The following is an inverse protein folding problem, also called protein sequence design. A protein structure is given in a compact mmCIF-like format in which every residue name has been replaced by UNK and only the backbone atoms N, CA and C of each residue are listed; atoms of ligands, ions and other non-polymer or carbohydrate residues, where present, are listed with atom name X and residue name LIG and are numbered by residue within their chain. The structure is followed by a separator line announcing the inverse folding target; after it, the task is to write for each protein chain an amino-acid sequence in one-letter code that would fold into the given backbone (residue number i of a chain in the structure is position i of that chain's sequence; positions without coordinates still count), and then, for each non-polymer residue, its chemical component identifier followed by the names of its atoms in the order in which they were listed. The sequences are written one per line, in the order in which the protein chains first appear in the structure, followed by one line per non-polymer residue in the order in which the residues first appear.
data_IF_705062976447
#
_entry.id   IF_705062976447
#
_cell.length_a   1.000
_cell.length_b   1.000
_cell.length_c   1.000
_cell.angle_alpha   90.00
_cell.angle_beta   90.00
_cell.angle_gamma   90.00
#
_symmetry.space_group_name_H-M   'P 1'
#
loop_
_entity.id
_entity.type
_entity.pdbx_description
1 polymer ?
#
# COMPACT_ATOMS: atom_id res chain seq x y z
N UNK A 1 -23.12 -6.39 4.15
CA UNK A 1 -22.59 -5.15 4.44
C UNK A 1 -21.17 -4.81 3.30
N UNK A 2 -21.50 -3.66 3.40
CA UNK A 2 -20.41 -3.39 1.78
C UNK A 2 -19.05 -2.40 2.74
N UNK A 3 -18.27 -2.34 1.99
CA UNK A 3 -16.77 -1.20 2.62
C UNK A 3 -16.54 -0.96 1.33
N UNK A 4 -16.75 1.14 1.91
CA UNK A 4 -16.58 1.88 0.50
C UNK A 4 -14.77 2.23 1.00
N UNK A 5 -13.98 2.44 0.00
CA UNK A 5 -12.68 2.90 -0.11
C UNK A 5 -12.53 3.94 -1.06
N UNK A 6 -12.07 5.25 -0.61
CA UNK A 6 -11.86 6.49 -0.99
C UNK A 6 -10.78 6.93 -1.20
N UNK A 7 -10.15 7.24 -2.58
CA UNK A 7 -8.75 7.87 -2.92
C UNK A 7 -8.54 9.21 -3.62
N UNK A 8 -8.75 9.73 -2.23
CA UNK A 8 -9.10 11.31 -3.12
C UNK A 8 -7.47 11.47 -3.72
N UNK A 9 -7.64 12.41 -4.93
CA UNK A 9 -6.13 13.23 -5.93
C UNK A 9 -5.53 14.14 -4.91
N UNK A 10 -6.28 14.75 -4.10
CA UNK A 10 -5.86 16.20 -3.49
C UNK A 10 -6.80 16.39 -2.24
N UNK A 11 -5.97 17.50 -1.49
CA UNK A 11 -6.32 17.86 -0.07
C UNK A 11 -8.39 18.19 -0.51
N UNK A 12 -8.21 18.94 -1.27
CA UNK A 12 -9.99 19.71 -1.70
C UNK A 12 -10.32 18.77 -1.75
N UNK A 13 -10.40 17.70 -2.80
CA UNK A 13 -11.06 16.16 -2.60
C UNK A 13 -11.57 15.57 -1.19
N UNK A 14 -10.31 15.44 -0.75
CA UNK A 14 -10.40 14.87 0.57
C UNK A 14 -11.35 15.51 1.86
N UNK A 15 -11.53 16.90 1.68
CA UNK A 15 -11.79 18.08 2.77
C UNK A 15 -13.35 17.75 2.17
N UNK A 16 -13.82 17.73 1.22
CA UNK A 16 -15.45 17.73 0.51
C UNK A 16 -16.24 16.26 0.84
N UNK A 17 -15.06 14.63 0.77
CA UNK A 17 -15.32 13.67 1.20
C UNK A 17 -16.04 13.70 2.33
N UNK A 18 -14.99 14.19 3.74
CA UNK A 18 -15.33 14.05 4.86
C UNK A 18 -16.49 15.03 5.35
N UNK A 19 -16.47 16.43 4.52
CA UNK A 19 -17.94 17.12 4.94
C UNK A 19 -18.92 16.23 5.05
N UNK A 20 -18.89 15.24 3.46
CA UNK A 20 -20.01 14.30 3.04
C UNK A 20 -20.47 13.45 4.25
N UNK A 21 -19.11 12.49 4.78
CA UNK A 21 -19.35 11.40 5.87
C UNK A 21 -19.96 12.06 6.58
N UNK A 22 -19.43 13.18 7.33
CA UNK A 22 -19.84 13.44 8.77
C UNK A 22 -21.23 14.42 8.77
N UNK A 23 -21.73 14.79 7.34
CA UNK A 23 -22.94 14.93 7.37
C UNK A 23 -23.54 13.81 7.15
N UNK A 24 -23.65 12.82 6.94
CA UNK A 24 -24.47 11.60 6.62
C UNK A 24 -24.32 11.18 8.12
N UNK A 25 -23.50 11.21 9.48
CA UNK A 25 -23.16 10.39 10.35
C UNK A 25 -22.97 9.22 10.43
N UNK A 26 -21.77 8.87 9.25
CA UNK A 26 -20.88 7.92 9.01
C UNK A 26 -19.56 7.85 9.91
N UNK A 27 -19.40 7.03 10.64
CA UNK A 27 -18.01 7.09 10.88
C UNK A 27 -17.37 6.27 10.13
N UNK A 28 -15.81 7.60 9.59
CA UNK A 28 -14.77 6.63 8.77
C UNK A 28 -13.23 7.23 9.68
N UNK A 29 -12.53 5.81 8.90
CA UNK A 29 -11.38 6.01 9.33
C UNK A 29 -10.26 6.05 7.66
N UNK A 30 -8.89 7.00 8.11
CA UNK A 30 -8.22 7.20 7.22
C UNK A 30 -7.03 6.60 7.83
N UNK A 31 -6.74 5.43 5.96
CA UNK A 31 -5.44 4.69 6.27
C UNK A 31 -3.98 5.79 6.26
N UNK A 32 -3.53 5.18 7.22
CA UNK A 32 -1.79 6.06 6.88
C UNK A 32 -1.51 5.80 5.72
N UNK A 33 -1.04 6.54 4.84
CA UNK A 33 0.24 6.10 3.54
C UNK A 33 1.12 5.65 4.30
N UNK A 34 2.14 4.48 3.62
CA UNK A 34 3.38 3.48 4.13
C UNK A 34 4.27 4.35 4.14
N UNK A 35 5.15 4.35 5.09
CA UNK A 35 6.10 5.64 5.26
C UNK A 35 6.58 5.50 3.64
N UNK A 36 7.54 6.78 3.99
CA UNK A 36 8.55 6.88 2.81
C UNK A 36 9.65 6.39 2.57
N UNK A 37 9.94 5.75 3.64
CA UNK A 37 11.04 4.56 3.57
C UNK A 37 10.79 3.21 2.58
N UNK A 38 9.35 2.75 3.53
CA UNK A 38 8.51 1.59 2.79
C UNK A 38 8.61 1.48 0.96
N UNK A 39 7.96 2.99 0.84
CA UNK A 39 8.47 3.16 -0.66
C UNK A 39 9.41 3.09 -1.43
N UNK A 40 10.46 3.72 -0.91
CA UNK A 40 11.68 3.70 -1.06
C UNK A 40 12.13 2.37 -1.20
N UNK A 41 11.84 1.27 -0.43
CA UNK A 41 12.79 0.10 -0.35
C UNK A 41 11.95 -0.82 -1.33
N UNK A 42 10.55 -0.45 -1.83
CA UNK A 42 9.60 -1.53 -2.84
C UNK A 42 10.49 -0.72 -4.27
N UNK A 43 10.71 0.83 -4.33
CA UNK A 43 10.85 1.30 -5.50
C UNK A 43 12.81 0.39 -6.15
N UNK A 44 13.64 0.26 -4.73
CA UNK A 44 14.97 -0.60 -5.03
C UNK A 44 14.53 -1.54 -5.50
N UNK A 45 13.59 -1.99 -4.52
CA UNK A 45 13.55 -3.67 -5.01
C UNK A 45 12.96 -4.45 -6.53
N UNK A 46 11.61 -3.27 -6.91
CA UNK A 46 11.44 -3.35 -8.38
C UNK A 46 12.68 -3.00 -9.50
N UNK A 47 13.94 -2.00 -8.97
CA UNK A 47 15.20 -1.47 -9.90
C UNK A 47 15.63 -3.38 -9.21
N UNK A 48 16.12 -3.78 -8.75
CA UNK A 48 16.70 -4.57 -8.04
C UNK A 48 16.65 -6.15 -8.86
N UNK A 49 14.78 -6.33 -9.51
CA UNK A 49 14.64 -7.10 -10.47
C UNK A 49 14.97 -6.74 -11.57
N UNK A 50 15.18 -5.55 -11.84
CA UNK A 50 14.99 -5.34 -13.31
C UNK A 50 16.67 -5.78 -13.83
N UNK A 51 17.66 -5.74 -12.48
CA UNK A 51 19.12 -5.59 -12.67
C UNK A 51 19.53 -7.34 -12.81
N UNK A 52 18.45 -8.22 -12.38
CA UNK A 52 18.92 -9.26 -11.97
C UNK A 52 19.31 -9.67 -10.98
N UNK A 53 19.37 -8.45 -9.66
CA UNK A 53 19.69 -8.74 -8.24
C UNK A 53 18.47 -9.84 -7.02
N UNK A 54 18.17 -10.61 -8.09
CA UNK A 54 17.23 -11.48 -7.28
C UNK A 54 17.55 -12.68 -6.56
N UNK A 55 16.82 -13.01 -5.66
CA UNK A 55 16.68 -14.79 -5.09
C UNK A 55 15.81 -15.49 -5.61
N UNK A 56 15.83 -16.29 -6.22
CA UNK A 56 15.08 -17.63 -7.37
C UNK A 56 14.67 -18.65 -6.36
N UNK A 57 14.01 -18.75 -5.88
CA UNK A 57 13.01 -19.78 -5.10
C UNK A 57 13.33 -20.80 -5.74
N UNK A 58 13.74 -22.28 -5.62
CA UNK A 58 13.83 -23.00 -6.62
C UNK A 58 12.71 -24.50 -5.88
N UNK A 59 12.88 -24.30 -4.63
CA UNK A 59 11.94 -25.43 -3.63
C UNK A 59 10.94 -24.39 -2.90
N UNK A 60 9.71 -24.40 -3.85
CA UNK A 60 8.35 -23.80 -3.15
C UNK A 60 7.76 -24.16 -1.92
N UNK A 61 8.25 -25.57 -1.48
CA UNK A 61 7.46 -26.30 -0.42
C UNK A 61 8.54 -25.73 0.64
N UNK A 62 9.74 -25.74 0.07
CA UNK A 62 10.94 -25.20 1.49
C UNK A 62 11.52 -24.10 1.09
N UNK A 63 10.39 -23.14 0.60
CA UNK A 63 10.75 -21.29 0.73
C UNK A 63 12.06 -20.85 1.80
N UNK A 64 11.72 -21.38 2.93
CA UNK A 64 12.68 -20.67 3.86
C UNK A 64 14.34 -20.89 3.92
N UNK A 65 14.62 -22.11 3.51
CA UNK A 65 16.22 -22.76 3.29
C UNK A 65 16.45 -21.76 2.10
N UNK A 66 15.55 -20.96 1.39
CA UNK A 66 16.02 -20.05 0.17
C UNK A 66 16.08 -18.65 0.62
N UNK A 67 15.88 -18.83 1.73
CA UNK A 67 15.70 -16.73 2.07
C UNK A 67 16.00 -16.66 3.03
N UNK A 68 16.70 -17.57 4.03
CA UNK A 68 17.54 -17.31 5.27
C UNK A 68 19.14 -17.29 4.73
#
# INVERSE_FOLDING_TARGET
METLIVQPKNKKQLLAIEAVLHALNVTFKKEQHYNAKFIDEMAKGEEDIKKGRLTRIEDVQNIWESIL
#
